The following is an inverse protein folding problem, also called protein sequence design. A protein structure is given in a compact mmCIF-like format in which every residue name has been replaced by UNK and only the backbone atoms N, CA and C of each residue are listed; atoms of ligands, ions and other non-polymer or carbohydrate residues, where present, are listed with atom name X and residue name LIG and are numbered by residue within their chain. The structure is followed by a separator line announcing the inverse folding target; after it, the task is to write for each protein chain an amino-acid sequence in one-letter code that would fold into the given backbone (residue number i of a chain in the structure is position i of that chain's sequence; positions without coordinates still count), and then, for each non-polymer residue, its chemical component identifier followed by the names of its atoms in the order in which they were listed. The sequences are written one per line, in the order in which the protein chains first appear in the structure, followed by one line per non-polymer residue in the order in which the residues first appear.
data_IF_388276865509
#
_entry.id   IF_388276865509
#
_cell.length_a   1.000
_cell.length_b   1.000
_cell.length_c   1.000
_cell.angle_alpha   90.00
_cell.angle_beta   90.00
_cell.angle_gamma   90.00
#
_symmetry.space_group_name_H-M   'P 1'
#
loop_
_entity.id
_entity.type
_entity.pdbx_description
1 polymer ?
#
# COMPACT_ATOMS: atom_id res chain seq x y z
N UNK A 1 16.95 -30.31 -10.75
CA UNK A 1 17.64 -28.35 -11.26
C UNK A 1 16.41 -28.50 -12.31
N UNK A 2 15.32 -27.01 -12.06
CA UNK A 2 14.69 -26.82 -13.33
C UNK A 2 15.68 -25.64 -13.71
N UNK A 3 15.59 -26.04 -15.11
CA UNK A 3 16.16 -24.81 -15.94
C UNK A 3 14.97 -23.56 -15.80
N UNK A 4 15.07 -22.84 -15.36
CA UNK A 4 14.62 -20.99 -15.32
C UNK A 4 14.34 -20.47 -16.98
N UNK A 5 12.72 -20.78 -17.31
CA UNK A 5 13.12 -20.36 -18.46
C UNK A 5 13.46 -19.36 -18.81
N UNK A 6 13.86 -18.70 -19.86
CA UNK A 6 14.89 -17.42 -20.22
C UNK A 6 13.18 -16.25 -20.20
N UNK A 7 13.39 -15.42 -19.65
CA UNK A 7 12.23 -14.52 -19.92
C UNK A 7 12.50 -13.85 -20.88
N UNK A 8 10.87 -13.92 -21.72
CA UNK A 8 11.08 -13.41 -23.38
C UNK A 8 11.47 -11.40 -23.48
N UNK A 9 11.65 -11.31 -22.13
CA UNK A 9 11.87 -9.68 -22.22
C UNK A 9 13.68 -9.66 -21.80
N UNK A 10 13.79 -10.53 -21.70
CA UNK A 10 15.84 -10.47 -22.17
C UNK A 10 16.26 -10.52 -23.05
N UNK A 11 15.22 -10.98 -24.34
CA UNK A 11 15.37 -10.92 -25.55
C UNK A 11 14.93 -9.76 -26.82
N UNK A 12 13.84 -9.09 -25.89
CA UNK A 12 13.37 -7.96 -26.76
C UNK A 12 14.17 -6.88 -26.40
N UNK A 13 14.53 -6.02 -27.55
CA UNK A 13 14.64 -4.50 -28.05
C UNK A 13 14.42 -3.69 -26.66
N UNK A 14 15.46 -2.61 -26.46
CA UNK A 14 15.21 -1.79 -25.30
C UNK A 14 13.94 -1.05 -25.30
N UNK A 15 13.64 -0.78 -26.93
CA UNK A 15 12.24 -0.09 -27.26
C UNK A 15 11.11 -1.02 -28.07
N UNK A 16 11.06 -2.29 -27.83
CA UNK A 16 10.08 -2.68 -28.37
C UNK A 16 8.78 -2.44 -27.21
N UNK A 17 7.54 -1.62 -27.61
CA UNK A 17 6.42 -1.38 -26.73
C UNK A 17 5.38 -2.14 -26.64
N UNK A 18 5.54 -3.15 -28.15
CA UNK A 18 5.32 -4.36 -28.02
C UNK A 18 5.35 -5.36 -26.57
N UNK A 19 6.91 -5.89 -26.93
CA UNK A 19 7.21 -6.80 -25.48
C UNK A 19 7.13 -6.05 -24.55
N UNK A 20 7.57 -4.90 -24.61
CA UNK A 20 7.03 -3.88 -23.15
C UNK A 20 5.68 -4.17 -22.20
N UNK A 21 4.48 -4.13 -23.24
CA UNK A 21 3.02 -4.58 -22.96
C UNK A 21 3.12 -5.18 -22.52
N UNK A 22 3.41 -6.49 -23.31
CA UNK A 22 3.33 -8.04 -22.63
C UNK A 22 3.88 -8.33 -21.61
N UNK A 23 5.24 -7.54 -21.21
CA UNK A 23 6.34 -7.86 -20.03
C UNK A 23 5.11 -7.37 -18.37
N UNK A 24 4.60 -6.02 -18.98
CA UNK A 24 3.80 -5.70 -18.08
C UNK A 24 2.21 -6.55 -17.76
N UNK A 25 1.73 -6.68 -18.65
CA UNK A 25 0.68 -7.65 -18.40
C UNK A 25 0.86 -8.78 -17.62
N UNK A 26 2.45 -9.63 -17.65
CA UNK A 26 2.33 -11.03 -17.37
C UNK A 26 2.82 -10.26 -16.00
N UNK A 27 3.21 -8.76 -15.41
CA UNK A 27 3.01 -8.42 -14.20
C UNK A 27 2.04 -8.22 -13.22
N UNK A 28 1.20 -7.81 -14.15
CA UNK A 28 -0.49 -7.66 -13.60
C UNK A 28 -1.21 -8.63 -13.02
N UNK A 29 -1.24 -9.87 -13.92
CA UNK A 29 -1.41 -11.39 -13.80
C UNK A 29 -0.92 -11.75 -12.09
N UNK A 30 0.29 -11.23 -11.83
CA UNK A 30 0.73 -11.76 -10.79
C UNK A 30 0.08 -11.27 -9.44
N UNK A 31 -0.22 -9.95 -9.51
CA UNK A 31 -0.31 -8.99 -8.67
C UNK A 31 -1.11 -7.71 -8.87
N UNK A 32 -1.77 -6.55 -7.90
CA UNK A 32 -1.39 -5.13 -8.48
C UNK A 32 -0.58 -4.20 -8.42
N UNK A 33 -0.41 -3.61 -9.35
CA UNK A 33 0.60 -2.29 -9.29
C UNK A 33 -0.24 -1.15 -9.48
N UNK A 34 0.63 0.15 -9.18
CA UNK A 34 0.50 1.65 -9.46
C UNK A 34 1.42 1.59 -10.68
N UNK A 35 0.30 2.54 -11.47
CA UNK A 35 1.51 3.05 -12.77
C UNK A 35 2.69 2.81 -13.42
N UNK A 36 3.24 4.29 -11.91
CA UNK A 36 4.79 4.15 -11.89
C UNK A 36 5.27 3.33 -11.43
N UNK A 37 5.17 2.06 -10.19
CA UNK A 37 5.61 0.99 -9.90
C UNK A 37 6.03 0.56 -11.19
N UNK A 38 4.70 -0.11 -11.85
CA UNK A 38 4.95 -0.86 -13.13
C UNK A 38 5.63 -0.48 -14.53
N UNK A 39 5.94 1.13 -14.71
CA UNK A 39 6.42 1.72 -15.79
C UNK A 39 8.62 1.78 -14.73
N UNK A 40 8.69 1.55 -13.71
CA UNK A 40 9.82 1.10 -13.04
C UNK A 40 10.29 -0.06 -12.99
N UNK A 41 9.52 -1.34 -12.77
CA UNK A 41 9.64 -2.65 -13.06
C UNK A 41 9.76 -2.58 -14.94
N UNK A 42 9.17 -2.45 -15.72
CA UNK A 42 10.00 -2.50 -16.91
C UNK A 42 10.79 -1.77 -17.57
N UNK A 43 11.54 -0.81 -16.72
CA UNK A 43 13.00 -0.08 -17.07
C UNK A 43 14.19 -1.19 -15.99
N UNK A 44 13.89 -1.60 -15.05
CA UNK A 44 14.51 -2.68 -14.18
C UNK A 44 14.62 -4.09 -15.11
N UNK A 45 13.75 -4.03 -16.07
CA UNK A 45 13.97 -5.56 -17.49
C UNK A 45 14.70 -4.53 -18.04
N UNK A 46 14.76 -3.60 -18.35
CA UNK A 46 15.95 -3.20 -19.92
C UNK A 46 15.68 -2.08 -21.00
N UNK A 47 13.62 -2.03 -20.22
CA UNK A 47 12.88 -1.23 -21.56
C UNK A 47 13.72 0.30 -21.20
N UNK A 48 13.63 0.73 -22.19
CA UNK A 48 14.16 2.23 -22.18
C UNK A 48 13.03 3.02 -21.64
N UNK A 49 13.10 4.21 -20.86
CA UNK A 49 12.30 5.09 -20.17
C UNK A 49 10.91 5.20 -20.71
N UNK A 50 10.92 6.03 -22.08
CA UNK A 50 9.86 5.99 -23.19
C UNK A 50 9.41 5.27 -23.22
N UNK A 51 9.56 3.80 -23.46
CA UNK A 51 8.57 2.56 -24.10
C UNK A 51 8.42 2.54 -22.46
N UNK A 52 8.71 2.25 -21.65
CA UNK A 52 7.75 1.65 -20.41
C UNK A 52 6.45 2.84 -20.26
N UNK A 53 6.82 3.87 -20.24
CA UNK A 53 5.59 5.28 -20.20
C UNK A 53 4.51 4.91 -20.58
N UNK A 54 5.25 4.38 -22.06
CA UNK A 54 4.04 4.18 -23.39
C UNK A 54 3.35 3.10 -23.47
N UNK A 55 3.64 1.97 -22.55
CA UNK A 55 2.98 0.65 -22.50
C UNK A 55 2.26 0.75 -20.86
N UNK A 56 2.81 1.43 -20.46
CA UNK A 56 1.87 1.77 -19.17
C UNK A 56 0.40 2.42 -19.42
N UNK A 57 0.81 3.60 -20.03
CA UNK A 57 -0.29 5.00 -20.83
C UNK A 57 -1.14 3.73 -21.01
N UNK A 58 -0.79 3.27 -22.47
CA UNK A 58 -2.00 2.47 -23.13
C UNK A 58 -2.52 1.13 -22.02
N UNK A 59 -2.42 0.54 -21.11
CA UNK A 59 -2.89 -0.38 -20.54
C UNK A 59 -3.66 0.82 -19.44
N UNK A 60 -3.16 2.11 -18.74
CA UNK A 60 -4.29 3.10 -18.30
C UNK A 60 -5.44 3.23 -19.29
N UNK A 61 -5.40 3.75 -20.56
CA UNK A 61 -6.70 3.91 -21.50
C UNK A 61 -7.20 2.85 -21.58
N UNK A 62 -6.82 1.93 -21.89
CA UNK A 62 -7.81 0.24 -21.74
C UNK A 62 -7.96 -0.40 -20.38
N UNK A 63 -7.87 0.66 -19.06
CA UNK A 63 -8.55 0.40 -18.08
C UNK A 63 -8.09 -0.93 -17.63
N UNK A 64 -6.92 -1.59 -17.76
CA UNK A 64 -6.25 -2.67 -17.45
C UNK A 64 -5.45 -2.36 -16.11
N UNK A 65 -5.03 -1.22 -16.16
CA UNK A 65 -4.69 -0.50 -14.69
C UNK A 65 -5.08 0.98 -14.69
N UNK A 66 -5.49 0.88 -13.09
CA UNK A 66 -6.21 1.92 -12.85
C UNK A 66 -5.48 2.48 -11.01
N UNK A 67 -4.97 3.40 -10.98
CA UNK A 67 -4.43 3.75 -9.68
C UNK A 67 -5.58 4.04 -8.70
N UNK A 68 -6.58 4.27 -9.23
CA UNK A 68 -7.51 4.53 -7.76
C UNK A 68 -8.03 3.23 -7.67
N UNK A 69 -7.96 1.70 -8.18
CA UNK A 69 -8.54 0.26 -7.91
C UNK A 69 -7.84 0.38 -7.15
N UNK A 70 -5.89 0.58 -7.59
CA UNK A 70 -4.81 -0.39 -6.84
C UNK A 70 -4.75 0.07 -5.58
N UNK A 71 -4.96 1.77 -5.41
CA UNK A 71 -4.52 2.14 -4.05
C UNK A 71 -6.08 1.45 -2.89
N UNK A 72 -7.64 1.36 -3.35
CA UNK A 72 -8.50 0.78 -2.57
C UNK A 72 -8.04 -0.65 -2.05
N UNK A 73 -7.60 -1.79 -2.94
CA UNK A 73 -7.17 -3.06 -2.18
C UNK A 73 -6.49 -2.70 -1.70
N UNK A 74 -5.33 -1.63 -2.22
CA UNK A 74 -3.93 -1.91 -1.15
C UNK A 74 -4.43 -1.52 0.26
N UNK A 75 -5.39 -0.79 0.08
CA UNK A 75 -5.89 -0.11 1.86
C UNK A 75 -7.09 -0.98 2.60
N UNK A 76 -7.19 -2.07 1.62
CA UNK A 76 -8.43 -2.84 1.96
C UNK A 76 -7.14 -4.19 2.66
N UNK A 77 -6.50 -4.47 2.09
CA UNK A 77 -5.47 -5.59 2.01
C UNK A 77 -4.41 -5.28 3.42
N UNK A 78 -3.30 -4.08 3.64
CA UNK A 78 -3.05 -3.73 4.67
C UNK A 78 -3.79 -3.51 5.76
N UNK A 79 -5.12 -2.76 5.85
CA UNK A 79 -5.81 -2.31 7.21
C UNK A 79 -6.30 -3.78 7.84
N UNK A 80 -6.78 -4.79 6.57
CA UNK A 80 -6.93 -5.77 7.42
C UNK A 80 -5.63 -6.74 7.74
N UNK A 81 -4.52 -6.47 7.31
CA UNK A 81 -3.11 -7.18 8.52
C UNK A 81 -2.75 -5.89 9.54
N UNK A 82 -3.96 -5.55 10.00
CA UNK A 82 -3.62 -4.32 11.22
C UNK A 82 -2.49 -2.90 10.88
N UNK A 83 -2.25 -2.52 9.60
CA UNK A 83 -1.76 -1.57 9.13
C UNK A 83 -2.90 -0.28 9.33
N UNK A 84 -2.29 0.69 10.25
CA UNK A 84 -3.22 2.17 10.23
C UNK A 84 -2.97 3.48 8.99
N UNK A 85 -3.90 4.19 8.90
CA UNK A 85 -3.69 4.96 7.51
C UNK A 85 -2.21 5.79 7.14
N UNK A 86 -1.81 5.95 8.19
CA UNK A 86 -1.02 6.78 8.30
C UNK A 86 0.49 6.29 7.39
N UNK A 87 0.63 4.66 7.65
CA UNK A 87 1.46 3.83 7.51
C UNK A 87 1.37 3.65 5.63
N UNK A 88 0.13 3.15 5.83
CA UNK A 88 -0.59 2.69 4.73
C UNK A 88 -0.80 4.03 3.65
N UNK A 89 -0.83 4.88 3.66
CA UNK A 89 -1.00 6.26 3.01
C UNK A 89 1.01 6.59 2.64
N UNK A 90 1.74 6.47 3.14
CA UNK A 90 2.86 6.62 3.42
C UNK A 90 3.73 5.14 2.03
N UNK A 91 2.98 4.76 2.36
CA UNK A 91 3.44 3.31 1.55
C UNK A 91 2.89 3.61 -0.18
N UNK A 92 1.87 3.82 -0.38
CA UNK A 92 1.34 4.14 -1.54
C UNK A 92 1.95 5.40 -2.30
N UNK A 93 2.34 6.68 -1.20
CA UNK A 93 3.19 7.22 -1.83
C UNK A 93 4.60 6.88 -2.49
N UNK A 94 5.22 6.52 -1.63
CA UNK A 94 6.23 5.18 -2.37
C UNK A 94 5.88 4.75 -3.46
N UNK A 95 4.91 3.83 -3.61
CA UNK A 95 4.35 3.41 -5.07
C UNK A 95 3.83 4.37 -5.91
N UNK A 96 4.20 5.62 -5.78
CA UNK A 96 3.91 6.71 -6.54
C UNK A 96 2.43 7.15 -6.75
N UNK A 97 1.76 6.60 -6.17
CA UNK A 97 0.10 6.94 -6.53
C UNK A 97 -0.09 8.57 -5.94
N UNK A 98 -0.89 9.17 -6.79
CA UNK A 98 -1.43 10.49 -6.54
C UNK A 98 -2.06 10.66 -5.44
N UNK A 99 -1.47 11.75 -4.73
CA UNK A 99 -2.40 12.43 -3.29
C UNK A 99 -3.90 12.43 -3.35
N UNK A 100 -4.11 12.62 -4.08
CA UNK A 100 -5.72 12.45 -4.40
C UNK A 100 -6.46 11.36 -4.01
N UNK A 101 -5.88 10.51 -4.95
CA UNK A 101 -6.25 9.24 -5.02
C UNK A 101 -5.82 8.26 -3.41
N UNK A 102 -4.86 8.63 -2.93
CA UNK A 102 -4.63 8.04 -1.75
C UNK A 102 -5.44 8.52 -0.58
N UNK A 103 -5.75 9.99 -0.68
CA UNK A 103 -6.72 10.62 0.28
C UNK A 103 -7.72 9.92 -0.03
N UNK A 104 -8.07 9.89 -1.34
CA UNK A 104 -10.25 9.00 -1.57
C UNK A 104 -9.96 7.84 -0.45
N UNK A 105 -8.88 7.04 -1.04
CA UNK A 105 -8.97 5.46 -0.68
C UNK A 105 -9.04 5.46 0.83
N UNK A 106 -8.43 6.21 1.95
CA UNK A 106 -7.85 6.25 3.19
C UNK A 106 -9.19 6.87 3.52
N UNK A 107 -9.88 8.31 3.16
CA UNK A 107 -10.63 8.82 3.78
C UNK A 107 -12.35 7.88 3.05
N UNK A 108 -12.22 7.38 2.69
CA UNK A 108 -13.29 5.78 2.43
C UNK A 108 -13.39 5.26 3.41
N UNK A 109 -12.33 4.55 4.35
CA UNK A 109 -12.26 4.02 5.58
C UNK A 109 -12.59 4.69 6.74
N UNK A 110 -12.55 6.15 6.47
CA UNK A 110 -11.91 6.91 7.83
C UNK A 110 -12.94 6.30 8.96
N UNK A 111 -14.73 5.79 9.19
CA UNK A 111 -15.23 5.43 10.40
C UNK A 111 -14.51 4.05 10.87
N UNK A 112 -13.69 3.52 9.94
CA UNK A 112 -13.43 2.27 10.22
C UNK A 112 -11.75 1.94 10.96
N UNK A 113 -11.12 3.15 10.89
CA UNK A 113 -9.78 3.17 11.75
C UNK A 113 -10.27 3.40 12.95
N UNK A 114 -10.83 3.98 13.38
CA UNK A 114 -10.73 3.81 15.19
C UNK A 114 -11.23 2.54 15.59
N UNK A 115 -11.93 2.33 15.25
CA UNK A 115 -12.89 0.46 15.57
C UNK A 115 -11.25 -0.28 15.23
N UNK A 116 -10.58 -0.57 14.23
CA UNK A 116 -9.87 -1.09 13.67
C UNK A 116 -8.69 -1.09 14.76
N UNK A 117 -7.95 0.36 15.54
CA UNK A 117 -7.30 0.53 15.91
C UNK A 117 -7.68 -0.07 17.42
N UNK A 118 -8.56 0.02 17.44
CA UNK A 118 -9.22 -0.92 19.41
C UNK A 118 -9.04 -2.43 19.12
N UNK A 119 -9.57 -2.88 17.99
CA UNK A 119 -9.63 -4.63 17.85
C UNK A 119 -8.47 -5.04 18.24
N UNK A 120 -7.26 -4.12 17.45
CA UNK A 120 -5.71 -4.63 16.98
C UNK A 120 -5.22 -4.81 18.16
N UNK A 121 -5.46 -3.40 18.84
CA UNK A 121 -4.88 -3.04 20.50
C UNK A 121 -5.60 -4.60 21.24
N UNK A 122 -6.53 -4.81 21.28
CA UNK A 122 -7.88 -5.89 21.93
C UNK A 122 -6.75 -7.02 21.94
N UNK A 123 -6.85 -7.22 20.81
CA UNK A 123 -5.89 -8.51 19.88
C UNK A 123 -4.54 -9.08 20.58
N UNK A 124 -3.86 -7.64 20.84
CA UNK A 124 -2.54 -7.92 21.05
C UNK A 124 -2.54 -7.42 22.68
N UNK A 125 -3.09 -7.13 23.17
CA UNK A 125 -3.18 -6.99 24.83
C UNK A 125 -4.01 -7.17 25.64
N UNK A 126 -5.03 -7.74 25.22
CA UNK A 126 -6.16 -8.33 26.02
C UNK A 126 -7.41 -6.88 26.03
N UNK A 127 -8.65 -7.36 26.20
CA UNK A 127 -9.93 -6.43 26.47
C UNK A 127 -9.57 -5.68 27.57
N UNK A 128 -8.97 -5.56 28.59
CA UNK A 128 -8.72 -4.80 29.78
C UNK A 128 -7.82 -3.72 29.74
N UNK A 129 -8.03 -2.59 29.85
CA UNK A 129 -7.70 -1.35 29.69
C UNK A 129 -6.50 -1.38 30.07
N UNK A 130 -5.26 -0.04 29.89
CA UNK A 130 -4.13 -0.37 30.39
C UNK A 130 -3.86 0.46 32.09
N UNK A 131 -3.82 -0.47 32.74
CA UNK A 131 -4.42 0.31 33.93
C UNK A 131 -3.27 1.85 34.55
N UNK A 132 -1.85 0.95 33.70
CA UNK A 132 -0.55 2.05 34.39
C UNK A 132 0.16 3.08 33.12
N UNK A 133 0.84 4.40 33.37
CA UNK A 133 0.91 5.10 32.23
C UNK A 133 2.20 4.62 31.73
N UNK A 134 2.83 3.57 32.16
CA UNK A 134 4.23 2.15 31.50
C UNK A 134 2.88 1.63 30.43
N UNK A 135 1.72 0.87 30.77
CA UNK A 135 1.42 0.44 30.07
C UNK A 135 0.65 1.05 28.77
N UNK A 136 0.20 1.87 29.52
CA UNK A 136 -0.09 3.10 27.73
C UNK A 136 0.74 3.52 27.20
N UNK A 137 1.96 3.54 27.27
CA UNK A 137 2.97 4.75 26.52
C UNK A 137 3.56 3.15 25.76
N UNK A 138 3.41 1.78 26.16
CA UNK A 138 3.37 0.61 25.56
C UNK A 138 2.66 0.45 24.45
N UNK A 139 1.19 0.38 25.01
CA UNK A 139 0.52 0.07 24.14
C UNK A 139 0.07 1.28 22.91
N UNK A 140 0.25 2.08 23.32
CA UNK A 140 0.40 3.97 22.13
C UNK A 140 1.65 3.52 21.14
N UNK A 141 2.90 2.90 21.86
CA UNK A 141 3.65 3.09 20.89
C UNK A 141 3.58 2.10 19.50
N UNK A 142 3.18 1.25 20.37
CA UNK A 142 3.23 0.41 19.23
C UNK A 142 1.78 0.23 18.22
N UNK A 143 0.75 1.03 18.65
CA UNK A 143 -0.24 1.74 17.52
C UNK A 143 0.09 2.84 16.78
N UNK A 144 1.10 3.41 16.98
CA UNK A 144 1.43 4.56 16.49
C UNK A 144 2.40 3.65 15.34
N UNK A 145 3.52 2.71 15.67
CA UNK A 145 4.18 2.10 14.45
C UNK A 145 3.57 1.18 13.63
N UNK A 146 2.15 0.58 13.83
CA UNK A 146 1.72 0.14 13.35
C UNK A 146 0.82 1.32 11.99
N UNK A 147 1.23 2.48 12.19
CA UNK A 147 0.70 3.70 11.86
C UNK A 147 -0.94 4.12 11.77
N UNK A 148 -1.48 4.06 13.25
CA UNK A 148 -2.36 4.94 13.48
C UNK A 148 -2.12 5.96 13.90
N UNK A 149 -2.93 7.13 13.81
CA UNK A 149 -2.89 8.64 14.21
C UNK A 149 -3.36 8.39 15.78
N UNK A 150 -2.64 9.83 15.87
CA UNK A 150 -2.67 10.02 17.55
C UNK A 150 -3.94 10.36 18.16
N UNK A 151 -4.84 10.56 17.44
CA UNK A 151 -6.36 10.27 17.75
C UNK A 151 -6.65 9.18 17.81
N UNK A 152 -6.51 8.25 16.98
CA UNK A 152 -7.17 6.77 17.27
C UNK A 152 -6.37 6.01 17.91
N UNK A 153 -5.19 6.26 18.20
CA UNK A 153 -4.12 5.55 19.65
C UNK A 153 -5.13 6.13 20.64
N UNK A 154 -5.16 7.34 20.72
CA UNK A 154 -5.85 7.76 22.22
C UNK A 154 -7.36 7.38 22.12
N UNK A 155 -7.99 7.40 21.34
CA UNK A 155 -9.19 6.70 21.28
C UNK A 155 -9.13 4.70 21.99
N UNK A 156 -8.25 4.31 21.16
CA UNK A 156 -7.85 2.74 21.50
C UNK A 156 -7.58 2.58 22.67
N UNK A 157 -6.59 3.68 23.35
CA UNK A 157 -6.06 3.27 24.64
C UNK A 157 -6.59 3.64 26.01
N UNK A 158 -8.17 4.44 25.83
CA UNK A 158 -8.87 5.37 26.70
C UNK A 158 -8.00 6.80 26.73
N UNK A 159 -9.30 8.07 27.33
CA UNK A 159 -8.87 9.35 27.24
C UNK A 159 -8.44 10.19 28.19
N UNK A 160 -7.08 9.32 29.46
CA UNK A 160 -6.65 10.00 30.20
C UNK A 160 -4.99 9.75 30.03
N UNK A 161 -4.85 11.06 29.12
CA UNK A 161 -3.18 10.96 28.70
C UNK A 161 -2.88 12.80 29.21
N UNK A 162 -4.23 13.27 29.62
CA UNK A 162 -4.14 14.61 30.26
C UNK A 162 -4.61 14.52 31.66
N UNK A 163 -3.09 14.51 32.09
CA UNK A 163 -2.76 14.81 33.67
C UNK A 163 -2.69 15.67 33.88
N UNK A 164 -3.24 16.40 35.17
CA UNK A 164 -3.14 17.88 35.71
C UNK A 164 -1.47 17.61 35.52
#
# INVERSE_FOLDING_TARGET
MRRRKPDPAAAAAPDDELAARLAALKLLNRRDYGARELSQRLTDRGFVEPTAQAAVAGLVREKLLDDARFAEHFVAYHANRGQGPVRIAHRLREAGVAAELIRAAVDASAAEWRRRCVLLRRRRFGAREPATWAERGRQARFLTQRGFSADQVRAAIGKDLDGD
#
